data_IF_698434070468
#
_entry.id   IF_698434070468
#
_cell.length_a   1.000
_cell.length_b   1.000
_cell.length_c   1.000
_cell.angle_alpha   90.00
_cell.angle_beta   90.00
_cell.angle_gamma   90.00
#
_symmetry.space_group_name_H-M   'P 1'
#
loop_
_entity.id
_entity.type
_entity.pdbx_description
1 polymer ?
#
# COMPACT_ATOMS: atom_id res chain seq x y z
N UNK A 1 -19.50 12.11 1.72
CA UNK A 1 -18.36 11.78 2.00
C UNK A 1 -17.70 11.10 0.70
N UNK A 2 -16.52 11.90 -0.09
CA UNK A 2 -15.97 10.93 -0.82
C UNK A 2 -15.07 10.31 -1.05
N UNK A 3 -14.30 9.45 -1.97
CA UNK A 3 -13.83 8.06 -1.56
C UNK A 3 -12.52 8.33 -1.00
N UNK A 4 -11.60 9.61 -1.00
CA UNK A 4 -10.70 9.79 -0.14
C UNK A 4 -11.21 9.72 1.79
N UNK A 5 -11.88 10.44 2.18
CA UNK A 5 -12.64 10.47 3.16
C UNK A 5 -12.81 8.97 3.82
N UNK A 6 -13.48 8.32 2.93
CA UNK A 6 -13.90 6.68 3.22
C UNK A 6 -12.40 5.84 3.23
N UNK A 7 -11.72 6.01 2.76
CA UNK A 7 -10.14 5.08 2.77
C UNK A 7 -9.60 5.50 3.78
N UNK A 8 -9.60 7.01 4.50
CA UNK A 8 -8.34 7.39 5.17
C UNK A 8 -8.92 6.86 6.58
N UNK A 9 -10.92 7.29 6.91
CA UNK A 9 -11.12 6.29 8.17
C UNK A 9 -11.26 4.96 7.85
N UNK A 10 -11.11 4.23 6.81
CA UNK A 10 -11.07 2.84 6.97
C UNK A 10 -9.89 2.33 7.39
N UNK A 11 -8.68 3.25 7.19
CA UNK A 11 -7.31 2.90 7.69
C UNK A 11 -6.96 3.19 9.21
N UNK A 12 -7.65 4.31 9.16
CA UNK A 12 -7.70 4.77 10.85
C UNK A 12 -8.29 3.50 11.47
N UNK A 13 -9.72 2.68 11.14
CA UNK A 13 -9.83 1.32 11.80
C UNK A 13 -8.85 0.40 11.77
N UNK A 14 -8.63 0.26 10.85
CA UNK A 14 -7.54 -0.75 10.38
C UNK A 14 -6.13 -0.22 11.21
N UNK A 15 -5.72 1.14 11.51
CA UNK A 15 -4.15 1.25 12.24
C UNK A 15 -4.91 1.06 13.75
N UNK A 16 -6.34 1.08 14.19
CA UNK A 16 -6.85 1.12 15.58
C UNK A 16 -6.51 -0.37 15.97
N UNK A 17 -6.82 -1.41 15.12
CA UNK A 17 -6.96 -2.87 15.25
C UNK A 17 -5.65 -3.43 15.17
N UNK A 18 -4.92 -2.85 14.28
CA UNK A 18 -3.31 -3.09 13.84
C UNK A 18 -3.00 -2.93 15.40
N UNK A 19 -2.82 -1.64 15.64
CA UNK A 19 -2.21 -1.75 17.39
C UNK A 19 -2.91 -2.28 18.69
N UNK A 20 -3.84 -2.88 18.59
CA UNK A 20 -4.18 -4.21 19.25
C UNK A 20 -3.66 -5.69 19.22
N UNK A 21 -2.81 -5.63 18.00
CA UNK A 21 -2.18 -7.08 17.58
C UNK A 21 -0.79 -6.93 18.46
N UNK A 22 0.25 -8.01 18.13
CA UNK A 22 1.48 -8.46 18.59
C UNK A 22 2.34 -7.97 18.14
N UNK A 23 3.05 -7.98 18.55
CA UNK A 23 4.68 -7.59 17.88
C UNK A 23 5.24 -9.01 17.18
N UNK A 24 6.13 -9.03 15.70
CA UNK A 24 6.99 -9.79 15.10
C UNK A 24 7.53 -10.77 16.07
N UNK A 25 8.69 -9.66 17.03
CA UNK A 25 9.16 -10.28 18.01
C UNK A 25 8.52 -11.19 19.30
N UNK A 26 7.20 -10.93 19.45
CA UNK A 26 6.26 -11.34 20.36
C UNK A 26 5.50 -13.01 20.12
N UNK A 27 5.88 -13.09 18.59
CA UNK A 27 5.46 -14.59 17.84
C UNK A 27 6.99 -15.08 17.37
N UNK A 28 7.63 -15.01 17.26
CA UNK A 28 9.25 -15.37 17.52
C UNK A 28 9.42 -16.07 18.91
N UNK A 29 9.43 -15.05 20.32
CA UNK A 29 9.68 -15.65 20.99
C UNK A 29 8.63 -16.90 21.55
N UNK A 30 7.72 -16.77 21.18
CA UNK A 30 6.01 -17.77 21.22
C UNK A 30 6.94 -19.42 20.61
N UNK A 31 6.84 -18.76 19.44
CA UNK A 31 7.14 -20.21 18.73
C UNK A 31 8.01 -20.90 18.19
N UNK A 32 9.22 -20.28 18.37
CA UNK A 32 10.68 -20.33 18.41
C UNK A 32 10.78 -20.96 16.87
N UNK A 33 9.82 -21.00 15.88
CA UNK A 33 10.18 -21.26 14.73
C UNK A 33 10.24 -20.78 13.05
N UNK A 34 11.03 -20.82 12.11
CA UNK A 34 10.52 -20.13 11.34
C UNK A 34 9.51 -20.07 10.44
N UNK A 35 8.81 -21.28 10.73
CA UNK A 35 7.51 -21.37 9.62
C UNK A 35 6.90 -20.32 10.11
N UNK A 36 6.52 -19.25 11.29
CA UNK A 36 5.86 -18.54 11.33
C UNK A 36 5.45 -17.63 10.11
N UNK A 37 7.01 -17.11 9.91
CA UNK A 37 7.02 -16.20 8.72
C UNK A 37 6.11 -16.32 6.90
N UNK A 38 6.09 -17.59 7.02
CA UNK A 38 5.61 -17.99 6.21
C UNK A 38 4.01 -18.48 6.23
N UNK A 39 3.79 -18.27 7.63
CA UNK A 39 2.50 -18.40 7.87
C UNK A 39 1.73 -16.77 7.57
N UNK A 40 2.90 -15.77 8.51
CA UNK A 40 2.48 -14.37 7.91
C UNK A 40 2.59 -13.80 6.68
N UNK A 41 2.89 -14.43 5.84
CA UNK A 41 3.25 -13.88 4.63
C UNK A 41 1.66 -14.56 3.78
N UNK A 42 1.63 -15.68 4.05
CA UNK A 42 0.12 -16.26 3.18
C UNK A 42 -0.87 -15.23 4.62
N UNK A 43 -1.10 -14.67 5.73
CA UNK A 43 -1.92 -14.32 5.95
C UNK A 43 -1.93 -12.90 5.42
N UNK A 44 -0.58 -11.79 5.63
CA UNK A 44 -0.30 -10.91 5.17
C UNK A 44 -0.96 -10.69 3.40
N UNK A 45 -0.87 -12.00 2.26
CA UNK A 45 -1.53 -11.81 1.07
C UNK A 45 -3.56 -11.41 1.35
N UNK A 46 -3.77 -12.37 2.57
CA UNK A 46 -5.22 -12.25 2.36
C UNK A 46 -5.70 -11.44 2.70
N UNK A 47 -5.09 -10.61 3.99
CA UNK A 47 -5.62 -9.71 3.84
C UNK A 47 -4.91 -8.29 3.78
N UNK A 48 -4.41 -8.65 2.66
CA UNK A 48 -3.97 -7.01 1.55
C UNK A 48 -4.83 -7.24 0.67
N UNK A 49 -5.21 -8.56 -0.16
CA UNK A 49 -6.48 -8.95 -0.79
C UNK A 49 -7.67 -7.94 -0.78
N UNK A 50 -8.12 -8.42 0.95
CA UNK A 50 -9.29 -7.89 1.45
C UNK A 50 -9.09 -6.08 1.47
N UNK A 51 -7.82 -5.44 1.81
CA UNK A 51 -7.76 -4.55 1.64
C UNK A 51 -8.03 -3.97 0.38
N UNK A 52 -7.62 -4.44 -1.11
CA UNK A 52 -7.58 -4.04 -2.14
C UNK A 52 -9.28 -4.25 -2.58
N UNK A 53 -9.85 -5.36 -2.48
CA UNK A 53 -11.38 -5.29 -2.42
C UNK A 53 -12.00 -4.07 -1.64
N UNK A 54 -11.72 -3.76 -0.41
CA UNK A 54 -12.47 -2.37 0.36
C UNK A 54 -11.98 -1.42 -0.08
N UNK A 55 -11.07 -1.26 -0.97
CA UNK A 55 -10.06 -0.17 -1.16
C UNK A 55 -11.66 0.11 -2.83
N UNK A 56 -11.25 -0.69 -3.61
CA UNK A 56 -12.10 -1.06 -4.63
C UNK A 56 -13.55 -0.65 -4.59
N UNK A 57 -13.86 -1.19 -3.60
CA UNK A 57 -15.33 -0.84 -2.97
C UNK A 57 -15.75 0.43 -2.35
N UNK A 58 -14.97 1.28 -2.30
CA UNK A 58 -14.62 2.99 -1.34
C UNK A 58 -14.60 3.51 -3.05
N UNK A 59 -14.06 3.02 -3.97
CA UNK A 59 -13.98 3.23 -5.11
C UNK A 59 -15.11 3.75 -6.02
N UNK A 60 -16.13 2.78 -6.02
CA UNK A 60 -17.07 2.20 -6.61
C UNK A 60 -18.45 2.91 -6.32
N UNK A 61 -18.37 2.93 -4.56
CA UNK A 61 -19.21 3.64 -3.84
C UNK A 61 -19.30 5.33 -4.03
N UNK A 62 -17.54 5.50 -4.23
CA UNK A 62 -17.60 6.85 -4.68
C UNK A 62 -18.15 7.58 -5.64
N UNK A 63 -17.84 6.75 -6.72
CA UNK A 63 -18.04 7.17 -8.25
C UNK A 63 -19.58 7.28 -8.61
N UNK A 64 -20.40 6.57 -7.34
CA UNK A 64 -21.77 5.85 -7.76
C UNK A 64 -22.51 7.29 -7.19
N UNK A 65 -22.06 7.52 -6.33
CA UNK A 65 -22.51 9.16 -5.42
C UNK A 65 -22.31 10.46 -6.86
N UNK A 66 -21.06 10.11 -7.27
CA UNK A 66 -21.11 10.97 -7.97
C UNK A 66 -22.01 11.37 -9.26
N UNK A 67 -22.49 10.33 -9.84
CA UNK A 67 -23.21 9.66 -10.73
C UNK A 67 -24.35 9.87 -10.89
N UNK A 68 -24.92 9.53 -9.45
CA UNK A 68 -26.53 9.50 -9.41
C UNK A 68 -26.56 11.46 -9.68
N UNK A 69 -25.84 12.54 -10.10
CA UNK A 69 -26.29 14.04 -10.33
C UNK A 69 -25.76 13.88 -11.94
N UNK A 70 -25.52 12.62 -12.50
CA UNK A 70 -25.05 12.59 -14.45
C UNK A 70 -25.75 11.19 -14.76
N UNK A 71 -27.10 11.67 -14.32
CA UNK A 71 -28.31 10.36 -14.75
C UNK A 71 -28.62 10.38 -16.16
N UNK A 72 -27.30 9.85 -17.24
CA UNK A 72 -27.97 9.66 -18.28
C UNK A 72 -27.15 8.89 -19.39
N UNK A 73 -25.83 8.87 -19.15
CA UNK A 73 -25.29 8.10 -20.05
C UNK A 73 -24.01 6.61 -19.28
N UNK A 74 -24.82 5.38 -19.16
CA UNK A 74 -24.34 4.15 -19.09
C UNK A 74 -22.85 4.25 -19.43
N UNK A 75 -21.61 4.01 -18.50
CA UNK A 75 -20.97 2.63 -18.06
C UNK A 75 -20.62 2.39 -16.84
N UNK A 76 -21.38 1.17 -16.95
CA UNK A 76 -20.74 0.36 -15.76
C UNK A 76 -19.63 0.07 -15.54
N UNK A 77 -19.04 0.42 -14.67
CA UNK A 77 -17.57 0.23 -14.03
C UNK A 77 -17.37 -0.82 -13.45
N UNK A 78 -18.03 -2.00 -13.78
CA UNK A 78 -17.50 -3.21 -13.02
C UNK A 78 -16.30 -3.27 -12.11
N UNK A 79 -16.28 -4.14 -11.13
CA UNK A 79 -14.92 -4.39 -10.43
C UNK A 79 -13.59 -5.08 -11.45
N UNK A 80 -14.77 -6.27 -12.11
CA UNK A 80 -13.71 -6.52 -12.90
C UNK A 80 -13.11 -6.03 -13.96
N UNK A 81 -13.90 -4.58 -14.45
CA UNK A 81 -13.44 -4.04 -15.27
C UNK A 81 -12.07 -3.22 -14.84
N UNK A 82 -11.86 -3.04 -13.84
CA UNK A 82 -11.21 -2.01 -12.85
C UNK A 82 -9.54 -2.94 -12.96
N UNK A 83 -9.93 -4.57 -12.61
CA UNK A 83 -8.76 -5.02 -12.45
C UNK A 83 -8.57 -5.72 -13.82
N UNK A 84 -9.10 -5.86 -14.48
CA UNK A 84 -8.72 -6.09 -15.84
C UNK A 84 -8.23 -5.10 -16.26
N UNK A 85 -8.24 -3.80 -16.34
CA UNK A 85 -7.50 -2.44 -17.00
C UNK A 85 -6.01 -1.92 -16.04
N UNK A 86 -6.38 -2.68 -14.74
CA UNK A 86 -5.24 -2.88 -13.57
C UNK A 86 -4.02 -3.74 -14.03
N UNK A 87 -4.41 -4.33 -14.78
CA UNK A 87 -3.78 -5.76 -15.13
C UNK A 87 -3.12 -5.85 -16.40
N UNK A 88 -3.83 -5.12 -17.22
CA UNK A 88 -3.76 -4.92 -19.11
C UNK A 88 -3.05 -3.59 -19.60
N UNK A 89 -2.69 -2.41 -18.77
CA UNK A 89 -2.32 -1.36 -19.01
C UNK A 89 -0.97 -1.23 -19.01
N UNK A 90 -0.40 -0.88 -19.76
CA UNK A 90 1.30 -0.80 -19.07
C UNK A 90 1.70 0.49 -18.51
N UNK A 91 1.31 0.89 -18.17
CA UNK A 91 1.28 2.66 -17.04
C UNK A 91 1.20 1.62 -15.90
N UNK A 92 -0.28 0.89 -15.61
CA UNK A 92 -0.73 0.14 -14.43
C UNK A 92 0.69 -1.17 -14.43
N UNK A 93 0.99 -1.55 -14.93
CA UNK A 93 2.34 -2.23 -14.57
C UNK A 93 3.44 -1.83 -14.09
N UNK A 94 3.42 -0.82 -14.82
CA UNK A 94 4.85 0.03 -14.51
C UNK A 94 4.90 0.83 -12.89
N UNK A 95 3.46 1.36 -12.63
CA UNK A 95 2.99 1.64 -11.45
C UNK A 95 2.93 0.59 -9.95
N UNK A 96 2.32 -0.87 -10.39
CA UNK A 96 2.29 -1.56 -10.04
C UNK A 96 4.06 -2.22 -9.36
N UNK A 97 4.85 -2.19 -10.32
CA UNK A 97 6.33 -2.60 -9.82
C UNK A 97 7.14 -1.32 -9.35
N UNK A 98 6.98 -0.27 -9.86
CA UNK A 98 7.79 0.92 -8.89
C UNK A 98 7.16 1.51 -7.81
N UNK A 99 5.52 1.24 -7.39
CA UNK A 99 5.40 0.87 -5.86
C UNK A 99 5.59 -0.07 -4.95
N UNK A 100 5.87 -1.24 -5.43
CA UNK A 100 6.79 -2.51 -4.38
C UNK A 100 7.99 -1.91 -4.16
N UNK A 101 9.00 -1.57 -5.50
CA UNK A 101 10.06 -1.00 -4.91
C UNK A 101 10.15 0.06 -3.85
N UNK A 102 9.35 1.28 -4.33
CA UNK A 102 9.38 2.53 -3.64
C UNK A 102 8.76 2.32 -1.97
N UNK A 103 7.72 1.26 -1.76
CA UNK A 103 6.99 1.24 -0.64
C UNK A 103 7.61 0.11 0.21
N UNK A 104 8.61 -1.09 -0.44
CA UNK A 104 9.42 -1.63 0.29
C UNK A 104 10.55 -0.51 0.62
N UNK A 105 11.41 0.21 -0.04
CA UNK A 105 12.32 1.02 0.39
C UNK A 105 12.20 1.76 1.57
N UNK A 106 10.76 2.26 1.59
CA UNK A 106 10.22 3.55 2.58
C UNK A 106 10.18 2.54 3.67
N UNK A 107 9.41 1.23 3.75
CA UNK A 107 9.87 0.45 5.05
C UNK A 107 10.66 0.08 5.66
N UNK A 108 11.65 -0.84 4.59
CA UNK A 108 12.92 -0.94 4.98
C UNK A 108 13.92 0.49 5.88
N UNK A 109 13.87 1.63 5.42
CA UNK A 109 14.25 2.95 5.47
C UNK A 109 13.40 3.98 6.88
N UNK A 110 12.49 3.27 7.14
CA UNK A 110 11.52 3.58 8.23
C UNK A 110 11.54 2.77 9.40
N UNK A 111 11.32 1.62 9.32
CA UNK A 111 10.67 0.45 10.25
C UNK A 111 12.62 -0.45 10.86
N UNK A 112 13.53 0.46 11.72
CA UNK A 112 14.18 0.14 12.29
C UNK A 112 14.04 -0.73 13.33
N UNK A 113 13.38 -0.57 14.35
CA UNK A 113 12.71 -1.05 15.40
C UNK A 113 11.17 -1.74 15.23
N UNK A 114 11.34 -3.38 15.62
CA UNK A 114 10.07 -4.06 15.94
C UNK A 114 8.54 -3.30 16.63
N UNK A 115 9.01 -1.61 16.87
CA UNK A 115 8.34 -1.10 18.07
C UNK A 115 7.11 -0.85 16.64
N UNK A 116 5.56 -1.20 17.54
CA UNK A 116 4.37 -1.73 17.30
C UNK A 116 3.74 0.16 16.22
N UNK A 117 4.27 0.87 17.29
CA UNK A 117 4.02 2.59 17.00
C UNK A 117 4.88 2.96 15.41
N UNK A 118 6.19 2.23 15.33
CA UNK A 118 6.91 2.49 14.46
C UNK A 118 6.68 1.65 13.22
N UNK A 119 6.48 0.53 13.30
CA UNK A 119 5.56 -0.43 12.24
C UNK A 119 4.62 0.14 11.40
N UNK A 120 3.46 0.48 12.16
CA UNK A 120 2.40 0.82 11.75
C UNK A 120 2.56 2.18 10.87
N UNK A 121 3.41 2.72 11.12
CA UNK A 121 3.83 4.06 10.84
C UNK A 121 4.69 4.05 9.40
N UNK A 122 5.57 3.06 9.45
CA UNK A 122 6.53 2.87 8.02
C UNK A 122 5.58 2.12 7.57
N UNK A 123 4.53 1.60 7.29
CA UNK A 123 3.49 1.02 6.71
C UNK A 123 2.91 1.78 6.37
N UNK A 124 2.31 3.26 6.91
CA UNK A 124 1.98 4.10 6.40
C UNK A 124 3.02 5.37 5.19
N UNK A 125 4.16 5.57 5.78
CA UNK A 125 5.05 5.78 4.93
C UNK A 125 5.55 5.20 3.56
N UNK A 126 5.08 3.73 3.55
CA UNK A 126 5.37 3.20 2.38
C UNK A 126 4.65 3.13 1.87
N UNK A 127 3.09 3.27 2.17
CA UNK A 127 2.05 3.54 1.31
C UNK A 127 1.99 5.02 0.45
N UNK A 128 2.42 5.63 1.44
CA UNK A 128 2.93 7.03 1.00
C UNK A 128 3.67 6.75 -0.07
N UNK A 129 4.79 6.59 -0.34
CA UNK A 129 6.06 6.30 -1.05
C UNK A 129 5.63 5.57 -2.60
N UNK A 130 4.73 4.46 -2.18
CA UNK A 130 4.33 3.23 -3.44
C UNK A 130 2.97 4.39 -3.91
N UNK A 131 2.05 4.85 -3.26
CA UNK A 131 1.35 5.97 -3.87
C UNK A 131 1.78 7.53 -4.85
N UNK A 132 3.41 7.68 -4.32
CA UNK A 132 3.61 8.95 -5.18
C UNK A 132 4.22 8.29 -6.69
N UNK A 133 4.97 7.19 -6.17
CA UNK A 133 5.80 6.75 -6.93
C UNK A 133 5.18 6.23 -8.20
N UNK A 134 4.47 5.49 -7.89
CA UNK A 134 3.13 4.87 -8.58
C UNK A 134 2.51 5.94 -9.51
N UNK A 135 1.99 6.93 -9.57
CA UNK A 135 1.66 7.89 -10.01
C UNK A 135 2.57 8.56 -11.07
N UNK A 136 3.68 9.07 -10.19
CA UNK A 136 5.05 9.60 -11.17
C UNK A 136 5.06 8.80 -12.21
N UNK A 137 5.48 7.78 -12.37
CA UNK A 137 5.94 6.58 -13.30
C UNK A 137 4.61 6.81 -14.76
N UNK A 138 3.29 6.55 -14.06
CA UNK A 138 2.00 6.90 -15.29
C UNK A 138 2.07 8.19 -15.69
N UNK A 139 2.45 9.66 -14.88
CA UNK A 139 2.86 10.56 -15.42
C UNK A 139 3.83 10.72 -16.54
N UNK A 140 5.37 9.66 -16.82
CA UNK A 140 6.24 9.93 -17.31
C UNK A 140 6.03 9.08 -18.07
N UNK A 141 4.74 7.90 -17.95
CA UNK A 141 4.49 7.49 -19.37
C UNK A 141 3.71 8.06 -20.15
N UNK A 142 3.07 9.01 -19.90
CA UNK A 142 1.63 9.91 -20.49
C UNK A 142 0.39 9.00 -20.18
N UNK A 143 0.12 8.65 -19.24
CA UNK A 143 -1.20 7.42 -18.91
C UNK A 143 -1.32 7.59 -17.53
N UNK A 144 -2.62 7.91 -16.71
CA UNK A 144 -2.65 8.36 -15.44
C UNK A 144 -2.81 6.64 -15.03
N UNK A 145 -2.35 6.15 -13.98
CA UNK A 145 -2.56 4.74 -13.77
C UNK A 145 -4.04 4.83 -12.58
N UNK A 146 -4.32 4.02 -12.75
CA UNK A 146 -5.15 4.05 -11.57
C UNK A 146 -4.90 3.61 -9.82
N UNK A 147 -5.34 3.97 -8.69
CA UNK A 147 -4.95 3.57 -7.74
C UNK A 147 -5.01 1.94 -7.57
N UNK A 148 -5.59 1.48 -8.06
CA UNK A 148 -5.83 -0.18 -7.82
C UNK A 148 -4.44 -0.99 -8.52
N UNK A 149 -3.64 -0.78 -9.01
CA UNK A 149 -1.84 -1.47 -9.35
C UNK A 149 -1.11 -0.98 -7.89
N UNK A 150 -1.46 0.32 -7.45
CA UNK A 150 -0.71 0.47 -6.28
C UNK A 150 -0.82 -0.35 -5.14
N UNK A 151 -2.30 -0.29 -4.96
CA UNK A 151 -3.10 -0.58 -3.45
C UNK A 151 -2.28 -2.98 -3.96
N UNK A 152 -2.60 -3.20 -5.05
CA UNK A 152 -2.06 -4.42 -5.20
C UNK A 152 -0.24 -4.73 -4.58
N UNK A 153 -0.01 -3.83 -5.25
CA UNK A 153 1.28 -3.37 -4.93
C UNK A 153 1.39 -3.66 -3.28
N UNK A 154 0.87 -3.03 -3.01
CA UNK A 154 0.70 -3.01 -1.24
C UNK A 154 0.45 -4.32 -0.05
N UNK A 155 -0.60 -5.08 -1.26
CA UNK A 155 -0.66 -6.59 -0.45
C UNK A 155 0.26 -7.96 -1.29
N UNK A 156 1.14 -7.17 -2.08
CA UNK A 156 2.21 -7.99 -2.70
C UNK A 156 3.52 -7.87 -1.59
N UNK A 157 3.40 -6.36 -0.86
CA UNK A 157 4.49 -6.00 0.17
C UNK A 157 3.90 -6.82 1.33
N UNK A 158 2.96 -6.91 1.62
CA UNK A 158 2.25 -7.57 2.95
C UNK A 158 2.74 -9.07 2.77
N UNK A 159 2.86 -10.13 1.67
CA UNK A 159 2.89 -11.26 1.23
C UNK A 159 4.17 -11.12 1.59
N UNK A 160 5.36 -10.25 0.80
CA UNK A 160 7.42 -10.31 0.58
C UNK A 160 7.80 -9.83 1.83
N UNK A 161 6.89 -9.19 2.70
CA UNK A 161 7.43 -8.19 3.94
C UNK A 161 8.29 -9.37 4.39
N UNK A 162 7.25 -10.16 5.79
CA UNK A 162 7.81 -11.15 6.47
C UNK A 162 9.05 -12.36 5.68
N UNK A 163 8.68 -12.19 4.34
CA UNK A 163 9.98 -13.29 3.72
C UNK A 163 10.93 -12.97 3.34
N UNK A 164 11.48 -11.47 3.40
CA UNK A 164 12.63 -10.80 3.60
C UNK A 164 13.29 -11.59 4.49
N UNK A 165 12.88 -11.79 5.51
CA UNK A 165 13.65 -12.35 6.80
C UNK A 165 14.48 -13.72 6.56
N UNK A 166 13.95 -14.31 5.31
CA UNK A 166 15.23 -15.57 4.76
C UNK A 166 15.91 -14.92 3.53
N UNK A 167 15.87 -13.91 3.20
CA UNK A 167 17.07 -12.84 2.73
C UNK A 167 18.31 -11.99 3.78
N UNK A 168 18.39 -12.29 4.80
CA UNK A 168 18.64 -11.16 5.53
C UNK A 168 20.23 -12.60 6.06
N UNK A 169 21.12 -12.00 6.16
CA UNK A 169 22.43 -12.70 6.40
C UNK A 169 22.20 -13.24 8.18
N UNK A 170 22.01 -14.71 8.01
CA UNK A 170 22.14 -14.99 9.30
C UNK A 170 20.51 -15.96 9.29
N UNK A 171 20.25 -15.78 8.24
CA UNK A 171 18.24 -16.90 8.28
C UNK A 171 18.44 -18.07 8.65
N UNK A 172 19.31 -18.74 9.19
CA UNK A 172 19.58 -19.93 9.90
C UNK A 172 18.87 -19.90 11.22
N UNK A 173 19.13 -18.52 11.75
CA UNK A 173 19.08 -18.02 13.47
C UNK A 173 18.50 -16.65 13.20
N UNK A 174 17.58 -16.63 12.61
CA UNK A 174 16.65 -15.53 12.72
C UNK A 174 16.64 -15.37 14.55
N UNK A 175 16.23 -15.94 15.47
CA UNK A 175 16.04 -15.78 16.83
C UNK A 175 17.69 -14.70 17.03
N UNK A 176 18.81 -15.28 16.78
CA UNK A 176 19.82 -14.59 17.19
C UNK A 176 19.79 -13.13 16.58
N UNK A 177 19.49 -13.34 14.87
CA UNK A 177 19.06 -12.15 13.99
C UNK A 177 18.29 -10.98 15.44
N UNK A 178 17.38 -11.20 15.39
CA UNK A 178 16.14 -10.67 16.60
C UNK A 178 17.09 -9.56 17.47
N UNK A 179 17.39 -10.51 18.46
CA UNK A 179 18.51 -10.25 19.84
C UNK A 179 19.57 -9.38 19.30
N UNK A 180 20.38 -9.15 17.79
CA UNK A 180 21.78 -9.06 17.33
C UNK A 180 21.10 -7.34 17.17
N UNK A 181 19.52 -7.27 16.85
CA UNK A 181 19.01 -6.04 15.92
C UNK A 181 19.32 -5.82 14.95
N UNK A 182 19.80 -6.78 14.13
CA UNK A 182 19.99 -7.04 12.76
C UNK A 182 18.90 -7.76 12.02
N UNK A 183 17.68 -7.21 12.60
CA UNK A 183 16.37 -7.40 11.66
C UNK A 183 16.15 -6.21 10.63
N UNK A 184 15.79 -7.34 9.89
CA UNK A 184 14.99 -6.85 8.31
C UNK A 184 13.69 -5.64 9.02
N UNK A 185 13.99 -4.36 8.37
CA UNK A 185 13.05 -3.72 8.80
C UNK A 185 11.53 -3.85 7.70
N UNK A 186 11.64 -4.65 6.72
CA UNK A 186 10.26 -4.74 6.02
C UNK A 186 9.86 -6.10 6.41
N UNK A 187 10.49 -6.47 7.12
CA UNK A 187 10.14 -7.74 7.99
C UNK A 187 8.81 -7.45 9.25
N UNK A 188 8.94 -6.52 9.48
CA UNK A 188 8.43 -5.92 10.97
C UNK A 188 7.18 -5.82 10.63
N UNK A 189 6.45 -5.30 9.91
CA UNK A 189 5.02 -4.87 10.09
C UNK A 189 4.46 -6.05 9.76
N UNK A 190 3.47 -6.24 10.49
CA UNK A 190 2.33 -7.21 10.09
C UNK A 190 0.94 -7.05 8.96
N UNK A 191 0.37 -8.26 9.00
CA UNK A 191 -0.83 -7.99 7.72
C UNK A 191 -1.57 -6.65 7.92
N UNK A 192 -2.39 -6.43 9.01
CA UNK A 192 -2.94 -5.59 9.65
C UNK A 192 -1.94 -4.29 9.47
N UNK A 193 -0.71 -3.92 9.69
CA UNK A 193 0.12 -3.29 9.58
C UNK A 193 0.07 -2.42 8.31
N UNK A 194 0.64 -3.32 7.71
CA UNK A 194 0.72 -3.53 6.07
C UNK A 194 -0.90 -2.73 5.33
N UNK A 195 -2.05 -3.64 5.54
CA UNK A 195 -3.17 -2.90 5.53
C UNK A 195 -3.72 -1.20 5.85
N UNK A 196 -3.60 -1.45 6.97
CA UNK A 196 -3.56 0.09 7.69
C UNK A 196 -2.65 1.32 6.80
N UNK A 197 -1.71 0.89 6.67
CA UNK A 197 -1.00 1.79 5.44
C UNK A 197 -1.21 1.97 4.22
N UNK A 198 -1.88 0.51 3.65
CA UNK A 198 -2.19 0.93 2.44
C UNK A 198 -3.59 2.00 2.69
N UNK A 199 -4.38 2.30 3.01
CA UNK A 199 -5.72 2.60 3.28
C UNK A 199 -5.27 3.81 3.93
N UNK A 200 -4.41 4.35 5.08
CA UNK A 200 -4.09 5.60 4.89
C UNK A 200 -2.83 6.31 3.97
N UNK A 201 -2.13 5.44 3.67
CA UNK A 201 -0.41 6.22 2.74
C UNK A 201 -1.30 6.50 1.43
N UNK A 202 -1.69 5.36 0.83
CA UNK A 202 -1.18 5.55 -0.56
C UNK A 202 -2.38 6.28 -0.91
N UNK A 203 -3.31 6.46 -0.35
CA UNK A 203 -4.71 8.49 -0.83
C UNK A 203 -3.60 9.48 -0.80
N UNK A 204 -3.31 9.13 0.15
CA UNK A 204 -2.17 10.73 0.61
C UNK A 204 -1.13 10.93 -0.49
N UNK A 205 -0.09 9.68 -0.81
CA UNK A 205 0.84 9.91 -2.16
C UNK A 205 0.11 9.84 -3.15
N UNK A 206 -1.16 9.23 -3.61
CA UNK A 206 -1.68 9.87 -5.22
C UNK A 206 -2.04 11.63 -5.26
N UNK A 207 -2.92 11.97 -3.87
CA UNK A 207 -3.23 13.25 -4.17
C UNK A 207 -2.09 14.10 -4.31
N UNK A 208 -1.05 14.09 -3.72
CA UNK A 208 -0.01 14.79 -3.69
C UNK A 208 0.81 14.91 -4.89
N UNK A 209 1.14 13.81 -5.66
CA UNK A 209 0.94 13.96 -7.40
C UNK A 209 0.15 15.25 -8.13
N UNK A 210 -1.29 14.67 -7.47
CA UNK A 210 -2.14 15.43 -8.39
C UNK A 210 -2.15 16.53 -8.01
N UNK A 211 -1.94 17.23 -7.00
CA UNK A 211 -1.78 18.58 -6.50
C UNK A 211 -0.20 19.19 -6.99
N UNK A 212 0.58 18.75 -7.39
CA UNK A 212 1.94 19.36 -7.94
C UNK A 212 1.55 19.53 -10.02
N UNK A 213 0.76 18.65 -10.05
CA UNK A 213 0.50 18.80 -11.35
C UNK A 213 -0.58 19.95 -11.75
N UNK A 214 -2.04 20.06 -10.58
CA UNK A 214 -2.62 21.29 -10.81
C UNK A 214 -2.17 22.57 -10.63
N UNK A 215 -0.83 22.93 -10.01
CA UNK A 215 -0.05 24.56 -10.22
C UNK A 215 1.13 24.38 -11.44
N UNK A 216 0.61 23.40 -12.45
CA UNK A 216 1.54 23.74 -13.82
C UNK A 216 0.37 24.06 -14.82
N UNK A 217 -0.63 24.01 -14.83
CA UNK A 217 -1.92 24.48 -15.66
C UNK A 217 -1.80 25.84 -16.05
N UNK A 218 -1.90 26.70 -15.10
CA UNK A 218 -2.39 28.01 -15.03
C UNK A 218 -1.12 28.85 -15.93
N UNK A 219 0.31 28.65 -16.12
CA UNK A 219 1.39 29.31 -16.53
C UNK A 219 1.35 29.18 -17.84
N UNK A 220 0.96 27.79 -18.53
CA UNK A 220 0.83 27.39 -19.90
C UNK A 220 0.10 28.09 -20.51
N UNK A 221 -1.45 28.35 -19.87
CA UNK A 221 -2.65 29.31 -19.83
C UNK A 221 -2.26 30.96 -20.74
N UNK A 222 -1.13 31.38 -19.50
CA UNK A 222 -0.90 32.52 -19.39
C UNK A 222 0.53 33.02 -20.84
N UNK A 223 1.21 31.81 -21.01
CA UNK A 223 1.79 31.86 -22.04
C UNK A 223 1.42 31.70 -23.45
N UNK A 224 0.21 31.73 -23.91
CA UNK A 224 -0.78 31.38 -24.89
C UNK A 224 -1.67 32.71 -25.16
N UNK A 225 -1.72 33.33 -24.95
CA UNK A 225 -2.60 35.11 -24.58
C UNK A 225 -1.43 36.42 -24.79
#
# INVERSE_FOLDING_TARGET
>A
FGARAGSVAAGFVAAWAAYRTGTVDGFIRRTQDNSVFTMLAVEGLLVGLVGAAIWMGILVAGRAQTSKEAINETTGLSIGGLLKRALTTRSCQAAFVVAIFAGGAAAWAVVQEPLKGQTIFGAGVAGIAAGLAGRLVGVTIGEEPGGVPVILAMAVLSFVGPLTVYLAPGSDDVVGSLYSGDFVGSAAPLSLDWLAGSLLGVPIGLNWVGSMMDKRQPEARASSS
#
